data_IF_311978361509
#
_entry.id   IF_311978361509
#
_cell.length_a   1.000
_cell.length_b   1.000
_cell.length_c   1.000
_cell.angle_alpha   90.00
_cell.angle_beta   90.00
_cell.angle_gamma   90.00
#
_symmetry.space_group_name_H-M   'P 1'
#
loop_
_entity.id
_entity.type
_entity.pdbx_description
1 polymer ?
#
# COMPACT_ATOMS: atom_id res chain seq x y z
N UNK A 1 -27.50 -17.05 2.75
CA UNK A 1 -26.43 -16.97 1.69
C UNK A 1 -25.19 -18.18 2.04
N UNK A 2 -24.52 -18.72 1.54
CA UNK A 2 -23.29 -19.26 1.89
C UNK A 2 -22.31 -19.01 1.30
N UNK A 3 -20.93 -18.40 2.26
CA UNK A 3 -19.77 -17.62 1.13
C UNK A 3 -18.85 -18.77 1.11
N UNK A 4 -18.17 -18.97 -0.55
CA UNK A 4 -17.55 -19.97 -0.73
C UNK A 4 -15.73 -19.64 -0.41
N UNK A 5 -15.19 -20.54 0.48
CA UNK A 5 -13.86 -20.51 1.07
C UNK A 5 -12.88 -20.25 -0.05
N UNK A 6 -13.36 -20.65 -1.22
CA UNK A 6 -11.96 -20.42 -1.97
C UNK A 6 -12.09 -18.90 -3.06
N UNK A 7 -13.12 -18.74 -3.25
CA UNK A 7 -13.39 -17.83 -4.29
C UNK A 7 -14.00 -16.46 -3.79
N UNK A 8 -14.44 -16.86 -2.69
CA UNK A 8 -15.35 -15.20 -1.88
C UNK A 8 -16.65 -15.30 -1.98
N UNK A 9 -16.91 -15.59 -3.24
CA UNK A 9 -18.67 -15.67 -3.83
C UNK A 9 -19.60 -16.33 -2.68
N UNK A 10 -20.92 -14.96 -2.56
CA UNK A 10 -22.03 -15.84 -1.68
C UNK A 10 -23.16 -16.26 -3.04
N UNK A 11 -23.52 -17.69 -2.67
CA UNK A 11 -23.74 -18.65 -3.30
C UNK A 11 -25.58 -19.06 -2.47
N UNK A 12 -26.14 -19.55 -3.82
CA UNK A 12 -27.62 -20.37 -3.08
C UNK A 12 -27.36 -21.53 -1.74
N UNK A 13 -27.59 -21.64 -0.96
CA UNK A 13 -27.26 -22.83 -0.15
C UNK A 13 -27.52 -24.16 -1.22
N UNK A 14 -28.62 -24.18 -2.11
CA UNK A 14 -28.69 -25.76 -2.64
C UNK A 14 -27.55 -26.26 -3.67
N UNK A 15 -26.40 -24.81 -3.62
CA UNK A 15 -25.69 -25.03 -5.06
C UNK A 15 -24.28 -25.75 -4.13
N UNK A 16 -23.29 -25.94 -4.83
CA UNK A 16 -21.62 -26.71 -4.11
C UNK A 16 -21.60 -27.43 -3.10
N UNK A 17 -20.75 -27.72 -2.54
CA UNK A 17 -20.91 -29.17 -1.47
C UNK A 17 -19.85 -28.60 -0.43
N UNK A 18 -20.42 -28.94 0.85
CA UNK A 18 -19.51 -28.67 1.76
C UNK A 18 -18.36 -30.51 2.12
N UNK A 19 -17.17 -29.77 2.08
CA UNK A 19 -15.62 -30.76 2.68
C UNK A 19 -15.49 -30.62 3.97
N UNK A 20 -16.00 -31.83 4.83
CA UNK A 20 -16.00 -32.16 5.99
C UNK A 20 -14.50 -32.53 6.39
N UNK A 21 -13.26 -31.96 6.96
CA UNK A 21 -12.12 -32.28 6.97
C UNK A 21 -11.70 -33.30 8.21
N UNK A 22 -10.83 -34.45 8.68
CA UNK A 22 -10.91 -35.26 9.89
C UNK A 22 -10.71 -34.05 10.94
N UNK A 23 -10.54 -33.09 11.17
CA UNK A 23 -10.09 -32.00 12.15
C UNK A 23 -11.78 -31.56 12.85
N UNK A 24 -12.48 -32.17 11.98
CA UNK A 24 -13.81 -31.96 11.78
C UNK A 24 -14.48 -30.29 11.53
N UNK A 25 -13.34 -29.34 10.32
CA UNK A 25 -13.33 -28.15 10.37
C UNK A 25 -14.37 -28.31 8.94
N UNK A 26 -15.22 -27.38 8.46
CA UNK A 26 -16.17 -27.82 7.85
C UNK A 26 -16.12 -26.42 6.54
N UNK A 27 -15.44 -26.42 5.11
CA UNK A 27 -15.10 -25.89 4.35
C UNK A 27 -16.60 -25.85 2.93
N UNK A 28 -16.98 -24.73 2.68
CA UNK A 28 -17.84 -24.67 1.67
C UNK A 28 -17.19 -24.34 0.27
N UNK A 29 -17.80 -25.18 -1.06
CA UNK A 29 -17.06 -24.91 -2.24
C UNK A 29 -18.15 -24.93 -3.24
N UNK A 30 -18.24 -23.85 -3.74
CA UNK A 30 -19.71 -23.55 -4.85
C UNK A 30 -19.21 -24.31 -5.99
N UNK A 31 -18.34 -24.96 -6.45
CA UNK A 31 -18.05 -25.49 -7.83
C UNK A 31 -16.89 -26.22 -7.60
N UNK A 32 -16.49 -27.75 -8.21
CA UNK A 32 -15.69 -28.39 -8.86
C UNK A 32 -14.67 -27.57 -8.98
N UNK A 33 -14.30 -26.23 -9.93
CA UNK A 33 -13.18 -25.19 -10.16
C UNK A 33 -12.67 -25.14 -8.72
N UNK A 34 -13.36 -24.77 -7.96
CA UNK A 34 -12.94 -24.45 -6.27
C UNK A 34 -12.35 -25.28 -5.61
N UNK A 35 -13.00 -26.68 -5.45
CA UNK A 35 -12.61 -27.71 -4.68
C UNK A 35 -11.19 -28.10 -5.48
N UNK A 36 -11.12 -28.11 -6.57
CA UNK A 36 -9.76 -28.75 -7.53
C UNK A 36 -8.93 -27.91 -7.04
N UNK A 37 -8.91 -26.03 -7.11
CA UNK A 37 -7.95 -25.03 -7.10
C UNK A 37 -7.38 -25.11 -5.40
N UNK A 38 -8.50 -25.22 -4.72
CA UNK A 38 -8.07 -25.28 -3.52
C UNK A 38 -7.25 -26.94 -2.55
N UNK A 39 -8.19 -28.13 -3.01
CA UNK A 39 -7.44 -28.98 -2.49
C UNK A 39 -6.12 -29.95 -3.38
N UNK A 40 -6.47 -30.09 -4.80
CA UNK A 40 -5.53 -30.60 -5.37
C UNK A 40 -4.56 -29.83 -5.89
N UNK A 41 -4.59 -28.56 -6.29
CA UNK A 41 -3.69 -27.78 -6.75
C UNK A 41 -2.91 -27.37 -5.54
N UNK A 42 -3.52 -27.18 -4.32
CA UNK A 42 -3.24 -26.41 -3.19
C UNK A 42 -2.70 -24.61 -3.49
N UNK A 43 -3.71 -24.42 -4.58
CA UNK A 43 -3.89 -22.40 -4.00
C UNK A 43 -4.42 -21.66 -3.10
N UNK A 44 -3.32 -20.89 -3.25
CA UNK A 44 -3.79 -19.82 -2.18
C UNK A 44 -4.81 -18.58 -2.72
N UNK A 45 -5.97 -18.10 -2.54
CA UNK A 45 -6.95 -17.65 -2.81
C UNK A 45 -6.14 -16.48 -3.01
N UNK A 46 -5.72 -15.61 -2.23
CA UNK A 46 -5.04 -14.23 -1.94
C UNK A 46 -3.70 -14.37 -3.28
N UNK A 47 -3.23 -15.48 -3.86
CA UNK A 47 -2.49 -15.89 -5.41
C UNK A 47 -3.53 -15.54 -6.68
N UNK A 48 -4.32 -16.12 -6.59
CA UNK A 48 -5.54 -16.38 -7.90
C UNK A 48 -6.22 -14.90 -8.33
N UNK A 49 -5.83 -14.48 -9.40
CA UNK A 49 -6.45 -13.17 -9.67
C UNK A 49 -7.79 -12.92 -9.52
N UNK A 50 -8.82 -14.04 -9.81
CA UNK A 50 -10.13 -13.97 -10.11
C UNK A 50 -10.58 -14.29 -8.90
N UNK A 51 -9.99 -14.51 -8.11
CA UNK A 51 -10.74 -14.39 -6.69
C UNK A 51 -11.09 -13.11 -5.77
N UNK A 52 -11.94 -12.65 -4.94
CA UNK A 52 -12.20 -11.79 -4.03
C UNK A 52 -10.95 -11.32 -3.40
N UNK A 53 -10.79 -12.32 -2.64
CA UNK A 53 -9.26 -12.79 -1.74
C UNK A 53 -8.19 -12.13 -2.42
N UNK A 54 -7.85 -12.10 -3.48
CA UNK A 54 -6.94 -11.83 -4.21
C UNK A 54 -6.85 -9.62 -4.59
N UNK A 55 -8.30 -9.51 -4.82
CA UNK A 55 -8.90 -8.41 -4.82
C UNK A 55 -8.88 -7.34 -3.35
N UNK A 56 -9.15 -8.07 -2.95
CA UNK A 56 -8.81 -6.78 -1.27
C UNK A 56 -7.54 -7.17 -0.95
N UNK A 57 -6.73 -7.86 -1.16
CA UNK A 57 -4.93 -7.98 -0.64
C UNK A 57 -4.30 -6.87 -1.54
N UNK A 58 -5.03 -7.10 -2.81
CA UNK A 58 -4.23 -5.88 -3.92
C UNK A 58 -4.74 -4.70 -3.58
N UNK A 59 -5.96 -4.21 -3.11
CA UNK A 59 -7.00 -3.10 -2.50
C UNK A 59 -5.77 -2.36 -1.46
N UNK A 60 -5.77 -3.43 -0.26
CA UNK A 60 -5.21 -3.03 0.82
C UNK A 60 -3.62 -2.72 0.79
N UNK A 61 -3.14 -3.09 -0.18
CA UNK A 61 -1.45 -2.82 -0.76
C UNK A 61 -1.24 -1.74 -0.94
N UNK A 62 -2.68 -1.40 -2.09
CA UNK A 62 -1.90 0.38 -2.72
C UNK A 62 -2.57 0.99 -1.61
N UNK A 63 -3.69 0.56 -0.84
CA UNK A 63 -3.50 1.75 0.16
C UNK A 63 -2.57 2.43 1.25
N UNK A 64 -1.83 1.15 1.72
CA UNK A 64 -1.26 1.02 2.15
C UNK A 64 0.57 1.98 2.10
N UNK A 65 0.65 1.45 0.75
CA UNK A 65 1.58 2.41 -0.32
C UNK A 65 1.30 3.88 -0.44
N UNK A 66 0.06 3.98 -0.56
CA UNK A 66 -0.59 5.38 -0.59
C UNK A 66 -0.13 6.25 0.51
N UNK A 67 -1.12 5.68 1.69
CA UNK A 67 -0.44 6.15 2.88
C UNK A 67 1.25 6.85 3.01
N UNK A 68 1.98 5.76 3.09
CA UNK A 68 3.54 5.62 2.80
C UNK A 68 4.00 6.93 2.28
N UNK A 69 3.42 7.00 1.19
CA UNK A 69 3.46 8.14 0.25
C UNK A 69 3.56 9.67 0.84
N UNK A 70 1.94 9.61 0.68
CA UNK A 70 1.78 11.10 1.80
C UNK A 70 2.68 11.36 2.93
N UNK A 71 2.98 10.46 3.80
CA UNK A 71 3.67 10.47 4.94
C UNK A 71 4.98 10.87 4.83
N UNK A 72 5.44 10.72 3.08
CA UNK A 72 7.10 11.13 2.93
C UNK A 72 6.85 12.68 2.02
N UNK A 73 5.76 12.50 1.51
CA UNK A 73 5.84 13.79 0.67
C UNK A 73 5.66 14.93 1.52
N UNK A 74 4.60 14.60 2.85
CA UNK A 74 4.29 15.75 4.06
C UNK A 74 5.73 16.02 4.07
N UNK A 75 6.47 15.42 4.67
CA UNK A 75 7.81 14.98 5.19
C UNK A 75 8.62 16.40 4.41
N UNK A 76 9.04 15.96 3.49
CA UNK A 76 9.93 16.20 2.20
C UNK A 76 9.18 17.86 1.87
N UNK A 77 8.37 18.18 1.93
CA UNK A 77 7.84 19.74 2.01
C UNK A 77 8.02 20.38 3.32
N UNK A 78 8.04 19.67 4.54
CA UNK A 78 8.25 20.07 5.89
C UNK A 78 10.16 20.78 5.68
N UNK A 79 10.53 19.57 5.21
CA UNK A 79 11.84 19.95 4.95
C UNK A 79 12.49 20.84 3.82
N UNK A 80 11.46 21.36 3.31
CA UNK A 80 11.72 22.28 1.97
C UNK A 80 11.17 23.49 2.34
N UNK A 81 10.49 23.45 3.14
CA UNK A 81 9.79 24.90 4.02
C UNK A 81 10.95 25.54 4.89
N UNK A 82 12.05 24.70 5.79
CA UNK A 82 12.48 24.61 6.66
C UNK A 82 14.10 25.47 5.89
N UNK A 83 14.55 24.37 4.85
CA UNK A 83 15.08 25.07 4.18
C UNK A 83 15.14 26.16 3.34
N UNK A 84 13.75 26.73 3.37
CA UNK A 84 13.36 28.08 2.73
C UNK A 84 13.39 29.43 3.41
N UNK A 85 13.51 28.93 4.48
CA UNK A 85 13.38 29.85 5.95
C UNK A 85 15.10 29.92 6.54
N UNK A 86 15.61 28.91 6.39
CA UNK A 86 17.45 29.22 6.42
C UNK A 86 17.38 29.84 5.01
N UNK A 87 17.22 30.36 4.08
CA UNK A 87 17.74 30.42 2.56
C UNK A 87 17.29 32.00 2.67
N UNK A 88 16.24 32.68 3.69
CA UNK A 88 16.21 33.91 3.68
C UNK A 88 16.37 34.23 4.50
N UNK A 89 17.35 33.74 5.76
CA UNK A 89 18.02 34.57 6.71
C UNK A 89 19.62 34.92 6.37
N UNK A 90 19.46 33.44 5.32
CA UNK A 90 21.60 33.69 4.80
C UNK A 90 21.61 35.03 3.90
N UNK A 91 20.77 34.99 3.49
CA UNK A 91 20.67 36.56 2.78
C UNK A 91 20.54 37.52 3.08
N UNK A 92 20.28 38.05 4.15
CA UNK A 92 20.29 39.48 4.91
C UNK A 92 21.55 39.64 5.52
N UNK A 93 22.34 38.40 5.73
CA UNK A 93 24.04 39.18 6.37
C UNK A 93 25.21 39.26 5.49
N UNK A 94 24.96 39.03 3.89
CA UNK A 94 25.96 39.37 2.93
C UNK A 94 25.26 41.13 2.75
N UNK A 95 25.62 41.59 3.58
CA UNK A 95 25.60 43.29 3.02
C UNK A 95 27.32 43.49 2.25
N UNK A 96 27.18 44.08 1.09
CA UNK A 96 28.76 44.30 0.31
C UNK A 96 29.46 44.97 1.02
N UNK A 97 30.92 44.47 1.52
CA UNK A 97 31.97 45.08 1.90
C UNK A 97 31.96 46.11 1.30
N UNK A 98 31.89 47.58 1.51
CA UNK A 98 32.55 48.88 1.12
C UNK A 98 33.78 48.72 0.86
N UNK A 99 34.17 48.81 -0.64
CA UNK A 99 35.56 49.05 -1.55
C UNK A 99 36.08 49.96 -0.37
N UNK A 100 37.06 49.99 1.19
CA UNK A 100 38.20 50.90 1.21
C UNK A 100 38.93 51.46 0.39
N UNK A 101 38.76 52.47 -0.37
CA UNK A 101 39.51 53.01 -1.10
C UNK A 101 41.01 53.11 -0.20
N UNK A 102 41.83 52.29 -0.80
CA UNK A 102 43.47 52.65 -0.42
C UNK A 102 43.95 53.80 -0.96
N UNK A 103 44.31 54.64 -0.06
CA UNK A 103 44.88 56.33 -0.23
C UNK A 103 46.30 55.97 -0.21
N UNK A 104 46.65 56.09 -1.89
CA UNK A 104 48.18 55.86 -2.33
C UNK A 104 49.12 57.54 -1.19
N UNK A 105 49.96 56.46 -0.12
CA UNK A 105 51.03 57.33 0.61
C UNK A 105 51.63 58.10 -0.80
N UNK A 106 52.33 59.61 -0.06
CA UNK A 106 52.89 59.93 -1.15
C UNK A 106 54.54 59.60 -1.02
#
# INVERSE_FOLDING_TARGET
>A
MVKCIFCGKEESPHRGLHLIKNDGSISYYCSSKCRHNSIKLGRDSRKVRWTEAYRITRTKVKESIQKQKKIADDKANAVKEAAKETKKEVKSEVKPIKKVSVQKIK
#
